data_IF_298366994343
#
_entry.id   IF_298366994343
#
_cell.length_a   1.000
_cell.length_b   1.000
_cell.length_c   1.000
_cell.angle_alpha   90.00
_cell.angle_beta   90.00
_cell.angle_gamma   90.00
#
_symmetry.space_group_name_H-M   'P 1'
#
loop_
_entity.id
_entity.type
_entity.pdbx_description
1 polymer ?
#
# COMPACT_ATOMS: atom_id res chain seq x y z
N UNK A 1 15.87 -29.00 6.02
CA UNK A 1 15.68 -27.70 6.53
C UNK A 1 14.57 -27.87 5.33
N UNK A 2 13.32 -26.36 5.73
CA UNK A 2 11.97 -26.25 4.84
C UNK A 2 12.40 -26.15 2.99
N UNK A 3 13.61 -25.83 3.00
CA UNK A 3 13.64 -25.11 1.09
C UNK A 3 14.37 -26.38 0.68
N UNK A 4 14.54 -27.85 1.38
CA UNK A 4 15.10 -28.96 0.54
C UNK A 4 13.50 -29.55 0.24
N UNK A 5 13.20 -29.96 -0.88
CA UNK A 5 12.05 -30.69 -1.27
C UNK A 5 10.62 -29.80 -1.43
N UNK A 6 10.79 -28.34 -1.99
CA UNK A 6 10.25 -27.63 -2.51
C UNK A 6 10.06 -27.18 -3.68
N UNK A 7 9.45 -27.59 -4.60
CA UNK A 7 9.12 -27.30 -5.98
C UNK A 7 8.35 -26.69 -6.59
N UNK A 8 8.87 -25.99 -7.29
CA UNK A 8 7.09 -25.11 -8.39
C UNK A 8 7.97 -25.71 -10.10
N UNK A 9 6.73 -26.11 -10.35
CA UNK A 9 6.04 -26.30 -12.05
C UNK A 9 6.57 -25.22 -12.80
N UNK A 10 7.11 -25.31 -13.43
CA UNK A 10 8.05 -24.35 -14.60
C UNK A 10 8.15 -25.16 -15.74
N UNK A 11 6.83 -24.87 -16.81
CA UNK A 11 6.96 -25.66 -17.90
C UNK A 11 6.75 -27.22 -17.68
N UNK A 12 7.68 -27.56 -18.31
CA UNK A 12 7.93 -29.17 -18.33
C UNK A 12 9.12 -29.37 -17.29
N UNK A 13 9.95 -28.45 -16.28
CA UNK A 13 10.30 -29.09 -15.29
C UNK A 13 10.38 -28.35 -13.65
N UNK A 14 10.65 -29.51 -13.61
CA UNK A 14 10.38 -29.09 -11.67
C UNK A 14 11.54 -28.16 -11.05
N UNK A 15 11.60 -27.27 -10.99
CA UNK A 15 12.50 -25.70 -10.07
C UNK A 15 11.94 -25.98 -8.76
N UNK A 16 13.50 -25.54 -7.51
CA UNK A 16 13.17 -25.42 -6.44
C UNK A 16 12.91 -24.11 -5.98
N UNK A 17 12.00 -24.01 -5.20
CA UNK A 17 11.38 -22.91 -4.35
C UNK A 17 12.32 -21.78 -3.93
N UNK A 18 12.45 -20.92 -4.22
CA UNK A 18 13.09 -19.56 -3.63
C UNK A 18 12.78 -19.86 -2.00
N UNK A 19 13.00 -18.90 -1.16
CA UNK A 19 12.36 -18.59 0.37
C UNK A 19 11.62 -17.66 0.00
N UNK A 20 11.39 -16.78 -0.86
CA UNK A 20 10.42 -15.95 -0.61
C UNK A 20 9.11 -16.62 -0.97
N UNK A 21 9.11 -17.87 -2.21
CA UNK A 21 8.01 -18.28 -2.68
C UNK A 21 7.79 -19.74 -1.85
N UNK A 22 8.43 -20.34 -1.05
CA UNK A 22 7.96 -21.26 0.22
C UNK A 22 7.07 -20.37 1.44
N UNK A 23 7.71 -19.00 1.47
CA UNK A 23 7.13 -18.47 2.76
C UNK A 23 6.01 -17.76 1.70
N UNK A 24 5.69 -17.28 0.49
CA UNK A 24 4.45 -16.73 0.16
C UNK A 24 3.01 -17.62 0.45
N UNK A 25 3.63 -18.97 0.06
CA UNK A 25 2.84 -19.85 -0.37
C UNK A 25 2.38 -20.52 1.30
N UNK A 26 3.37 -20.45 2.65
CA UNK A 26 3.16 -20.71 3.38
C UNK A 26 2.44 -19.89 4.49
N UNK A 27 2.52 -18.02 3.73
CA UNK A 27 1.51 -17.19 4.02
C UNK A 27 0.30 -17.26 4.95
N UNK A 28 -0.30 -17.64 3.96
CA UNK A 28 -2.08 -17.78 3.42
C UNK A 28 -2.18 -19.03 4.60
N UNK A 29 -1.42 -19.76 4.63
CA UNK A 29 -1.98 -20.95 5.28
C UNK A 29 -2.02 -21.30 6.66
N UNK A 30 -0.79 -20.36 7.20
CA UNK A 30 -0.09 -20.25 8.76
C UNK A 30 -0.91 -18.92 9.39
N UNK A 31 -1.34 -17.98 8.00
CA UNK A 31 -2.19 -16.78 8.88
C UNK A 31 -1.34 -16.17 9.09
N UNK A 32 -0.15 -16.18 8.62
CA UNK A 32 1.16 -14.84 8.92
C UNK A 32 0.37 -13.51 9.14
N UNK A 33 0.33 -12.66 9.81
CA UNK A 33 0.17 -11.34 10.00
C UNK A 33 1.58 -10.40 10.38
N UNK A 34 2.04 -9.87 9.11
CA UNK A 34 3.19 -9.41 9.34
C UNK A 34 2.78 -7.99 9.69
N UNK A 35 1.69 -7.32 9.19
CA UNK A 35 1.41 -6.08 9.62
C UNK A 35 1.40 -5.93 11.23
N UNK A 36 1.20 -6.99 11.96
CA UNK A 36 1.13 -6.63 13.79
C UNK A 36 2.58 -7.00 14.13
N UNK A 37 3.47 -7.29 13.01
CA UNK A 37 5.13 -7.48 13.53
C UNK A 37 5.35 -6.60 14.36
N UNK A 38 5.90 -6.61 15.98
CA UNK A 38 6.33 -5.41 16.31
C UNK A 38 7.69 -4.10 15.95
N UNK A 39 8.08 -3.19 16.30
CA UNK A 39 8.96 -2.78 15.45
C UNK A 39 9.81 -1.79 16.37
N UNK A 40 11.00 -2.87 16.33
CA UNK A 40 11.89 -2.60 17.52
C UNK A 40 12.36 -0.43 17.20
N UNK A 41 12.44 -0.07 18.38
CA UNK A 41 12.76 1.44 18.73
C UNK A 41 11.48 2.08 18.69
N UNK A 42 10.46 1.49 17.86
CA UNK A 42 9.16 1.92 17.70
C UNK A 42 8.41 2.05 19.62
N UNK A 43 7.97 3.75 20.20
CA UNK A 43 7.77 3.78 20.92
C UNK A 43 5.69 4.52 21.18
N UNK A 44 5.05 4.51 22.14
CA UNK A 44 3.85 4.99 21.99
C UNK A 44 4.17 6.97 21.62
N UNK A 45 5.50 7.14 22.86
CA UNK A 45 5.73 8.67 22.04
C UNK A 45 6.06 9.13 21.28
N UNK A 46 6.68 8.17 20.23
CA UNK A 46 7.06 8.08 18.77
C UNK A 46 6.09 8.39 17.43
N UNK A 47 4.46 8.48 17.88
CA UNK A 47 3.52 8.24 17.21
C UNK A 47 2.66 9.77 17.10
N UNK A 48 2.14 9.90 16.18
CA UNK A 48 1.40 11.00 16.32
C UNK A 48 0.07 10.77 17.19
N UNK A 49 0.26 11.68 18.51
CA UNK A 49 -1.15 11.51 19.40
C UNK A 49 -2.30 11.86 19.12
N UNK A 50 -2.36 12.75 18.65
CA UNK A 50 -4.00 13.63 18.07
C UNK A 50 -4.20 12.41 17.25
N UNK A 51 -3.36 12.11 15.91
CA UNK A 51 -3.92 11.30 15.24
C UNK A 51 -4.07 9.86 16.07
N UNK A 52 -3.87 9.47 16.81
CA UNK A 52 -4.04 7.91 17.81
C UNK A 52 -5.17 8.46 18.55
N UNK A 53 -4.92 9.84 19.52
CA UNK A 53 -6.41 9.96 20.18
C UNK A 53 -7.69 10.32 19.45
N UNK A 54 -7.57 10.45 18.43
CA UNK A 54 -8.67 10.54 17.10
C UNK A 54 -9.30 8.71 16.67
N UNK A 55 -8.16 8.27 16.94
CA UNK A 55 -8.66 6.97 16.40
C UNK A 55 -9.27 5.82 17.52
N UNK A 56 -8.72 6.31 18.59
CA UNK A 56 -9.78 5.81 19.78
C UNK A 56 -11.39 6.80 20.09
N UNK A 57 -11.34 8.14 20.03
CA UNK A 57 -12.48 8.35 20.18
C UNK A 57 -13.01 7.51 19.50
N UNK A 58 -13.06 7.38 17.96
CA UNK A 58 -14.14 6.67 16.47
C UNK A 58 -13.82 5.37 17.20
N UNK A 59 -13.01 4.57 17.63
CA UNK A 59 -13.16 3.33 17.81
C UNK A 59 -14.09 3.50 19.18
N UNK A 60 -14.59 3.99 20.19
CA UNK A 60 -15.33 3.71 21.38
C UNK A 60 -16.48 4.34 20.73
N UNK A 61 -16.66 5.29 19.93
CA UNK A 61 -17.74 5.63 19.38
C UNK A 61 -18.68 4.55 18.50
N UNK A 62 -17.80 4.12 17.63
CA UNK A 62 -18.30 3.24 17.03
C UNK A 62 -18.36 1.32 17.27
N UNK A 63 -17.67 1.29 18.48
CA UNK A 63 -17.66 0.04 19.43
C UNK A 63 -17.95 0.09 20.65
N UNK A 64 -19.16 0.45 21.03
CA UNK A 64 -19.97 0.90 22.88
C UNK A 64 -18.95 -0.19 23.42
N UNK A 65 -18.71 -1.34 23.18
CA UNK A 65 -18.41 -2.28 24.01
C UNK A 65 -16.48 -1.94 24.67
N UNK A 66 -16.22 -0.71 23.50
CA UNK A 66 -14.58 -0.39 23.94
C UNK A 66 -14.96 0.72 24.86
N UNK A 67 -16.03 1.31 25.32
CA UNK A 67 -16.24 2.77 25.56
C UNK A 67 -15.62 2.90 27.38
N UNK A 68 -15.83 1.17 27.70
CA UNK A 68 -14.96 1.08 29.50
C UNK A 68 -13.89 0.81 29.63
N UNK A 69 -13.15 0.45 28.59
CA UNK A 69 -11.62 -0.01 28.07
C UNK A 69 -11.02 1.39 28.48
N UNK A 70 -9.41 1.02 29.26
CA UNK A 70 -8.40 1.83 29.65
C UNK A 70 -7.71 2.39 27.95
N UNK A 71 -7.24 3.35 27.60
CA UNK A 71 -6.64 3.57 26.60
C UNK A 71 -5.35 2.32 25.88
N UNK A 72 -4.80 1.45 26.60
CA UNK A 72 -3.93 0.47 26.53
C UNK A 72 -4.29 -0.82 26.43
N UNK A 73 -5.63 -1.25 26.65
CA UNK A 73 -6.49 -2.24 26.88
C UNK A 73 -6.79 -2.09 25.05
N UNK A 74 -7.01 -0.78 24.98
CA UNK A 74 -7.71 -0.20 23.08
C UNK A 74 -6.60 -0.65 22.52
N UNK A 75 -5.10 -0.36 22.95
CA UNK A 75 -3.95 -0.28 21.86
C UNK A 75 -3.45 -1.90 21.95
N UNK A 76 -3.98 -2.85 22.60
CA UNK A 76 -3.16 -4.27 22.24
C UNK A 76 -4.41 -4.93 21.72
N UNK A 77 -5.94 -4.26 22.16
CA UNK A 77 -7.19 -5.23 21.48
C UNK A 77 -6.96 -4.27 19.69
N UNK A 78 -6.57 -3.49 19.89
CA UNK A 78 -6.81 -3.10 18.41
C UNK A 78 -5.29 -3.24 17.51
N UNK A 79 -4.48 -3.96 17.99
CA UNK A 79 -3.26 -4.21 17.95
C UNK A 79 -2.08 -2.74 17.12
N UNK A 80 -2.51 -2.00 18.06
CA UNK A 80 -1.52 -0.68 17.94
C UNK A 80 0.00 -1.29 18.68
N UNK A 81 -0.60 -1.62 20.48
CA UNK A 81 0.61 -2.30 20.22
C UNK A 81 0.35 -4.23 20.80
N UNK A 82 1.64 -4.68 20.54
CA UNK A 82 1.65 -5.97 20.46
C UNK A 82 2.29 -6.79 21.35
N UNK A 83 2.41 -7.34 22.85
CA UNK A 83 3.85 -7.77 23.75
C UNK A 83 4.58 -6.89 24.28
N UNK A 84 3.68 -5.47 24.34
CA UNK A 84 4.31 -3.93 24.45
C UNK A 84 5.29 -3.74 23.57
N UNK A 85 5.23 -4.23 22.19
CA UNK A 85 5.82 -3.22 21.19
C UNK A 85 4.37 -2.81 20.03
N UNK A 86 4.89 -1.49 19.78
CA UNK A 86 4.17 -0.98 18.58
C UNK A 86 4.36 -1.93 17.63
N UNK A 87 3.12 -1.89 16.70
CA UNK A 87 3.69 -2.50 15.45
C UNK A 87 3.55 -1.96 14.48
N UNK A 88 4.12 -3.00 13.57
CA UNK A 88 3.60 -2.20 11.81
C UNK A 88 2.50 -1.29 11.23
N UNK A 89 1.40 -1.88 11.44
CA UNK A 89 0.54 -1.16 11.12
C UNK A 89 0.68 0.25 12.56
N UNK A 90 0.11 0.25 13.24
CA UNK A 90 1.07 1.36 14.42
C UNK A 90 1.75 2.40 13.57
N UNK A 91 3.02 1.70 13.37
CA UNK A 91 3.77 2.53 13.03
C UNK A 91 3.37 3.37 11.23
N UNK A 92 3.22 2.43 10.34
CA UNK A 92 2.62 2.91 9.08
C UNK A 92 1.51 4.13 9.32
N UNK A 93 0.55 3.91 10.15
CA UNK A 93 -0.17 4.81 10.36
C UNK A 93 -0.15 5.91 11.35
N UNK A 94 0.64 5.90 11.98
CA UNK A 94 0.41 7.07 13.08
C UNK A 94 1.83 8.04 13.09
N UNK A 95 3.22 6.88 13.00
CA UNK A 95 4.55 7.71 12.75
C UNK A 95 4.55 8.80 11.85
N UNK A 96 5.10 9.77 12.33
CA UNK A 96 5.19 11.44 11.65
C UNK A 96 5.92 10.89 10.29
N UNK A 97 7.00 9.65 10.51
CA UNK A 97 7.97 9.21 9.40
C UNK A 97 8.56 7.76 9.82
N UNK A 98 7.33 7.19 9.62
CA UNK A 98 8.13 5.64 9.26
C UNK A 98 8.87 4.81 8.42
N UNK A 99 9.38 5.91 7.71
CA UNK A 99 10.83 5.18 6.65
C UNK A 99 12.12 5.39 7.69
N UNK A 100 11.92 5.77 8.92
CA UNK A 100 12.73 6.18 9.82
C UNK A 100 12.82 4.68 11.00
N UNK A 101 11.99 3.63 10.02
CA UNK A 101 12.36 2.64 10.56
C UNK A 101 12.38 1.55 9.47
N UNK A 102 11.46 1.80 8.20
CA UNK A 102 11.37 0.92 7.25
C UNK A 102 11.79 2.29 5.73
N UNK A 103 12.91 1.95 5.55
CA UNK A 103 13.41 2.79 4.47
C UNK A 103 12.87 2.97 3.46
N UNK A 104 12.29 1.64 2.53
CA UNK A 104 11.86 1.31 1.36
C UNK A 104 10.37 1.31 1.72
N UNK A 105 9.32 1.29 2.77
CA UNK A 105 8.29 1.13 2.98
C UNK A 105 7.50 2.69 2.30
N UNK A 106 7.75 2.98 1.20
CA UNK A 106 7.12 4.10 0.60
C UNK A 106 6.96 4.03 -1.17
N UNK A 107 6.77 5.02 -1.55
CA UNK A 107 6.33 5.20 -2.82
C UNK A 107 7.20 6.22 -3.46
N UNK A 108 8.17 5.37 -5.01
CA UNK A 108 8.58 5.52 -5.86
C UNK A 108 7.92 6.06 -7.25
N UNK A 109 7.54 7.41 -7.69
CA UNK A 109 6.87 7.85 -8.50
C UNK A 109 7.20 8.46 -9.84
N UNK A 110 7.32 8.20 -11.11
CA UNK A 110 8.07 8.46 -12.04
C UNK A 110 7.04 8.40 -13.10
N UNK A 111 7.39 9.92 -14.06
CA UNK A 111 6.16 10.40 -14.99
C UNK A 111 7.67 10.01 -16.46
N UNK A 112 7.30 9.12 -17.35
CA UNK A 112 8.36 9.25 -18.52
C UNK A 112 7.65 9.22 -19.78
N UNK A 113 8.77 10.22 -20.64
CA UNK A 113 8.29 10.82 -22.12
C UNK A 113 7.92 10.34 -23.21
N UNK A 114 7.59 8.68 -22.72
CA UNK A 114 7.31 7.62 -23.53
C UNK A 114 6.19 6.53 -23.39
N UNK A 115 6.03 5.46 -24.27
CA UNK A 115 5.27 4.45 -23.76
C UNK A 115 6.14 3.60 -22.57
N UNK A 116 7.51 3.09 -22.91
CA UNK A 116 8.60 2.35 -22.60
C UNK A 116 9.70 2.75 -20.98
N UNK A 117 9.91 2.56 -20.43
CA UNK A 117 11.26 2.81 -19.32
C UNK A 117 12.46 3.06 -20.29
N UNK A 118 13.06 3.90 -20.37
CA UNK A 118 14.42 4.48 -21.41
C UNK A 118 13.99 4.40 -22.51
N UNK A 119 13.12 5.66 -22.65
CA UNK A 119 12.79 6.35 -23.70
C UNK A 119 12.86 7.80 -23.13
N UNK A 120 13.51 8.50 -24.31
CA UNK A 120 14.19 9.76 -24.20
C UNK A 120 12.86 10.79 -24.78
N UNK A 121 12.90 11.97 -24.01
CA UNK A 121 12.20 13.30 -24.63
C UNK A 121 12.89 13.82 -25.30
N UNK A 122 12.28 14.86 -26.03
CA UNK A 122 12.94 15.40 -27.34
C UNK A 122 14.22 16.54 -26.89
N UNK A 123 14.23 16.66 -24.87
CA UNK A 123 15.54 17.02 -24.73
C UNK A 123 16.44 16.18 -24.45
N UNK A 124 16.03 14.96 -24.57
CA UNK A 124 17.00 13.47 -24.21
C UNK A 124 16.87 13.14 -22.63
N UNK A 125 15.38 14.25 -21.89
CA UNK A 125 15.35 13.37 -20.69
C UNK A 125 14.67 12.31 -20.06
N UNK A 126 14.99 11.33 -19.53
CA UNK A 126 14.73 9.92 -19.35
C UNK A 126 13.66 10.25 -18.34
N UNK A 127 13.09 11.58 -17.69
CA UNK A 127 11.71 11.40 -16.87
C UNK A 127 11.85 12.96 -16.90
N UNK A 128 9.95 13.05 -16.79
CA UNK A 128 9.66 14.31 -17.27
C UNK A 128 9.46 14.87 -15.91
N UNK A 129 9.00 13.60 -14.53
CA UNK A 129 8.58 13.66 -13.35
C UNK A 129 9.31 12.70 -12.24
N UNK A 130 10.28 13.02 -11.07
CA UNK A 130 10.37 11.39 -10.01
C UNK A 130 10.51 11.99 -8.92
N UNK A 131 9.60 11.37 -7.80
CA UNK A 131 9.16 11.63 -6.62
C UNK A 131 9.87 10.30 -5.71
N UNK A 132 10.44 10.40 -4.52
CA UNK A 132 10.03 9.59 -3.63
C UNK A 132 8.75 10.29 -2.71
N UNK A 133 7.93 9.03 -2.37
CA UNK A 133 6.96 10.18 -1.37
C UNK A 133 7.19 9.07 -0.14
N UNK A 134 7.45 9.52 0.72
CA UNK A 134 7.26 9.54 2.24
C UNK A 134 6.32 10.16 2.85
N UNK A 135 6.36 9.31 4.39
CA UNK A 135 5.39 9.66 5.96
C UNK A 135 4.15 8.44 5.90
N UNK A 136 3.41 8.58 6.81
CA UNK A 136 2.52 7.98 7.14
C UNK A 136 1.54 7.26 5.75
N UNK A 137 0.81 6.38 5.81
CA UNK A 137 -0.17 5.80 4.75
C UNK A 137 -0.88 6.85 4.05
N UNK A 138 -1.49 6.90 5.06
CA UNK A 138 -2.71 8.87 4.56
C UNK A 138 -2.05 9.93 4.08
N UNK A 139 -0.16 10.47 4.56
CA UNK A 139 0.42 11.15 3.64
C UNK A 139 0.73 10.74 2.17
N UNK A 140 1.24 9.64 2.05
CA UNK A 140 1.42 8.67 1.30
C UNK A 140 0.78 9.05 -0.14
N UNK A 141 -0.68 8.47 0.32
CA UNK A 141 -2.04 8.55 -0.67
C UNK A 141 -2.00 9.88 -1.31
N UNK A 142 -2.24 10.57 -0.04
CA UNK A 142 -2.33 11.78 -0.79
C UNK A 142 -1.26 12.66 -1.72
N UNK A 143 0.14 12.15 -1.46
CA UNK A 143 1.20 12.63 -2.12
C UNK A 143 1.13 12.10 -3.50
N UNK A 144 0.97 10.55 -3.34
CA UNK A 144 0.83 10.20 -4.49
C UNK A 144 -0.44 10.85 -5.38
N UNK A 145 -1.36 11.07 -5.31
CA UNK A 145 -2.79 11.44 -5.76
C UNK A 145 -2.38 12.76 -6.20
N UNK A 146 -1.47 13.67 -5.60
CA UNK A 146 -0.87 15.03 -6.19
C UNK A 146 0.14 14.48 -7.08
N UNK A 147 0.98 13.21 -7.01
CA UNK A 147 1.65 13.47 -8.16
C UNK A 147 1.12 13.07 -9.91
N UNK A 148 0.45 12.10 -9.42
CA UNK A 148 -0.36 12.06 -10.69
C UNK A 148 -1.24 12.80 -11.51
N UNK A 149 -1.98 13.93 -10.69
CA UNK A 149 -2.57 14.91 -11.11
C UNK A 149 -1.82 15.80 -11.63
N UNK A 150 -0.56 16.20 -11.27
CA UNK A 150 0.41 17.09 -11.84
C UNK A 150 0.49 16.50 -13.29
N UNK A 151 1.04 15.19 -13.46
CA UNK A 151 1.29 14.65 -14.40
C UNK A 151 0.89 14.32 -15.20
N UNK A 152 -1.06 13.87 -15.02
CA UNK A 152 -1.99 13.49 -15.87
C UNK A 152 -2.49 14.89 -17.35
N UNK A 153 -2.26 14.28 -18.15
CA UNK A 153 -3.03 15.13 -18.95
C UNK A 153 -4.73 15.54 -18.86
N UNK A 154 -4.79 16.97 -19.00
CA UNK A 154 -6.19 17.23 -18.72
C UNK A 154 -6.61 17.85 -20.77
N UNK A 155 -8.01 17.32 -20.65
CA UNK A 155 -8.37 17.53 -21.98
C UNK A 155 -9.41 18.72 -21.84
N UNK A 156 -9.58 19.96 -22.49
CA UNK A 156 -10.92 20.14 -22.02
C UNK A 156 -11.62 20.03 -24.01
N UNK A 157 -13.06 19.66 -23.58
CA UNK A 157 -14.03 19.82 -24.49
C UNK A 157 -14.96 20.28 -24.31
N UNK A 158 -15.35 21.25 -25.70
CA UNK A 158 -16.54 21.92 -25.70
C UNK A 158 -17.69 21.15 -26.58
N UNK A 159 -18.86 20.71 -25.77
CA UNK A 159 -19.76 20.21 -26.38
C UNK A 159 -20.17 21.14 -27.63
N UNK A 160 -19.97 20.51 -28.95
CA UNK A 160 -20.36 21.79 -29.91
C UNK A 160 -22.08 22.22 -30.46
N UNK A 161 -23.25 20.74 -29.40
CA UNK A 161 -24.14 21.48 -29.34
C UNK A 161 -24.53 22.40 -28.63
N UNK A 162 -24.16 22.69 -27.12
CA UNK A 162 -25.08 23.14 -25.64
C UNK A 162 -23.93 23.97 -25.57
N UNK A 163 -22.60 24.15 -26.45
CA UNK A 163 -21.50 25.34 -25.75
C UNK A 163 -21.00 25.14 -24.45
N UNK A 164 -21.47 23.77 -23.75
CA UNK A 164 -20.54 23.66 -22.45
C UNK A 164 -19.18 22.87 -22.22
N UNK A 165 -18.36 23.43 -21.95
CA UNK A 165 -17.18 23.16 -21.30
C UNK A 165 -17.59 22.00 -20.20
N UNK A 166 -16.26 20.37 -20.89
CA UNK A 166 -16.12 19.49 -19.99
C UNK A 166 -14.42 19.31 -19.71
N UNK A 167 -14.29 19.34 -18.97
CA UNK A 167 -12.91 18.80 -18.48
C UNK A 167 -12.55 17.49 -18.18
N UNK A 168 -12.03 16.77 -19.14
CA UNK A 168 -11.30 15.15 -18.96
C UNK A 168 -10.48 14.91 -18.98
N UNK A 169 -10.26 14.41 -17.86
CA UNK A 169 -8.59 13.53 -16.85
C UNK A 169 -8.28 12.23 -17.68
N UNK A 170 -7.02 11.95 -17.76
CA UNK A 170 -6.49 10.90 -18.39
C UNK A 170 -7.33 8.96 -17.41
N UNK A 171 -7.27 10.16 -16.13
CA UNK A 171 -7.85 8.97 -15.14
C UNK A 171 -8.89 9.50 -14.11
N UNK A 172 -10.23 8.76 -13.80
CA UNK A 172 -10.63 8.81 -12.84
C UNK A 172 -9.86 9.38 -11.44
N UNK A 173 -10.29 10.66 -11.10
CA UNK A 173 -9.26 10.24 -9.51
C UNK A 173 -9.59 9.39 -8.73
N UNK A 174 -11.27 9.35 -8.16
CA UNK A 174 -11.46 8.12 -7.65
C UNK A 174 -10.71 6.79 -7.80
N UNK A 175 -10.70 6.46 -9.27
CA UNK A 175 -10.08 5.02 -9.07
C UNK A 175 -8.81 4.99 -9.30
N UNK A 176 -7.68 6.15 -9.22
CA UNK A 176 -6.63 6.39 -8.79
C UNK A 176 -6.20 6.22 -7.31
N UNK A 177 -7.49 6.90 -6.62
CA UNK A 177 -7.27 6.68 -5.13
C UNK A 177 -7.60 5.70 -4.69
N UNK A 178 -8.32 4.96 -5.50
CA UNK A 178 -8.34 3.13 -4.76
C UNK A 178 -7.72 2.39 -5.03
N UNK A 179 -7.29 2.85 -6.25
CA UNK A 179 -5.67 1.73 -6.67
C UNK A 179 -4.35 1.95 -6.12
N UNK A 180 -4.07 3.22 -5.49
CA UNK A 180 -3.25 3.32 -5.07
C UNK A 180 -3.43 3.20 -3.17
N UNK A 181 -4.46 3.04 -2.47
CA UNK A 181 -4.61 3.14 -1.23
C UNK A 181 -4.70 0.93 -1.35
N UNK A 182 -5.31 0.54 -2.34
CA UNK A 182 -5.27 -1.03 -2.24
C UNK A 182 -3.08 -1.35 -2.58
N UNK A 183 -2.90 -0.75 -3.04
CA UNK A 183 -1.90 -1.34 -3.14
C UNK A 183 -0.86 -0.77 -1.70
N UNK A 184 -1.14 0.18 -0.82
CA UNK A 184 -0.80 0.52 -0.01
C UNK A 184 -1.40 -1.01 1.01
N UNK A 185 -2.44 -0.86 1.36
CA UNK A 185 -3.19 -1.88 1.96
C UNK A 185 -2.54 -3.27 1.62
N UNK A 186 -2.75 -3.91 0.41
CA UNK A 186 -2.60 -4.94 0.37
C UNK A 186 -1.13 -5.25 0.02
N UNK A 187 0.14 -4.43 -0.12
CA UNK A 187 1.14 -4.19 0.27
C UNK A 187 1.81 -6.20 0.94
N UNK A 188 2.63 -7.12 0.53
CA UNK A 188 3.58 -7.78 1.64
C UNK A 188 4.71 -6.51 2.26
N UNK A 189 4.41 -7.16 3.45
CA UNK A 189 4.66 -6.12 4.98
C UNK A 189 5.87 -7.28 5.22
N UNK A 190 6.20 -8.40 4.80
CA UNK A 190 7.07 -9.31 5.36
C UNK A 190 8.28 -8.61 5.11
N UNK A 191 9.55 -9.52 5.74
CA UNK A 191 10.87 -8.96 5.58
C UNK A 191 11.52 -9.55 4.29
N UNK A 192 11.01 -10.55 3.70
CA UNK A 192 10.98 -10.53 1.87
C UNK A 192 11.05 -9.00 0.74
N UNK A 193 9.77 -8.64 1.05
CA UNK A 193 9.82 -7.91 0.66
C UNK A 193 9.86 -6.08 0.80
N UNK A 194 10.26 -5.78 2.35
CA UNK A 194 10.61 -4.76 3.13
C UNK A 194 11.33 -3.76 2.38
N UNK A 195 12.47 -3.98 1.58
CA UNK A 195 13.68 -3.47 0.75
C UNK A 195 13.15 -3.27 -0.40
N UNK A 196 11.95 -2.98 -0.66
CA UNK A 196 10.65 -2.85 -2.02
C UNK A 196 9.94 -2.25 -2.04
N UNK A 197 10.14 -0.46 -2.39
CA UNK A 197 8.69 0.67 -2.51
C UNK A 197 7.55 -0.63 -3.34
N UNK A 198 6.61 0.77 -3.18
CA UNK A 198 5.47 0.49 -4.27
C UNK A 198 6.19 1.58 -5.68
N UNK A 199 5.57 1.16 -6.56
CA UNK A 199 6.20 1.76 -7.72
C UNK A 199 5.62 2.35 -8.23
N UNK A 200 4.97 3.27 -8.62
CA UNK A 200 3.90 4.14 -10.03
C UNK A 200 4.55 4.63 -11.06
N UNK A 201 4.19 4.51 -12.48
CA UNK A 201 5.26 5.05 -13.28
C UNK A 201 3.66 5.53 -14.23
N UNK A 202 4.16 6.65 -14.90
CA UNK A 202 2.84 7.43 -15.49
C UNK A 202 3.91 7.06 -17.01
N UNK A 203 3.19 6.73 -17.54
CA UNK A 203 3.78 6.39 -19.68
C UNK A 203 2.96 7.31 -20.23
N UNK A 204 3.27 7.30 -21.69
CA UNK A 204 2.38 8.49 -22.40
C UNK A 204 0.96 8.07 -22.33
N UNK A 205 0.78 6.57 -22.30
CA UNK A 205 -0.43 5.96 -23.04
C UNK A 205 -1.02 5.02 -22.22
N UNK A 206 -0.69 5.04 -20.87
CA UNK A 206 -0.88 3.95 -19.19
C UNK A 206 -0.35 4.42 -17.99
N UNK A 207 -0.80 4.03 -16.96
CA UNK A 207 -0.26 4.33 -15.44
C UNK A 207 0.01 2.73 -15.05
N UNK A 208 0.92 2.40 -14.56
CA UNK A 208 1.52 1.07 -13.85
C UNK A 208 1.50 1.20 -12.06
N UNK A 209 1.00 0.17 -11.58
CA UNK A 209 1.20 0.74 -10.23
C UNK A 209 1.87 -0.53 -10.07
N UNK A 210 2.98 -0.80 -8.97
CA UNK A 210 3.55 -2.15 -9.04
C UNK A 210 4.06 -2.40 -7.57
N UNK A 211 3.61 -3.27 -7.19
CA UNK A 211 3.60 -3.68 -5.76
C UNK A 211 4.15 -5.07 -5.18
N UNK A 212 5.05 -4.91 -4.09
CA UNK A 212 5.84 -5.65 -3.74
C UNK A 212 4.78 -6.78 -3.46
N UNK A 213 5.37 -8.09 -3.61
CA UNK A 213 4.54 -9.57 -3.43
C UNK A 213 4.03 -9.91 -4.68
N UNK A 214 2.94 -10.95 -4.22
CA UNK A 214 2.65 -12.09 -5.28
C UNK A 214 0.97 -12.01 -4.52
N UNK A 215 0.34 -12.16 -5.64
CA UNK A 215 -1.36 -12.70 -5.16
C UNK A 215 -1.86 -13.49 -4.15
N UNK A 216 -2.10 -13.11 -3.03
CA UNK A 216 -2.19 -13.31 -1.72
C UNK A 216 -4.00 -14.19 -1.38
N UNK A 217 -3.78 -15.55 -0.65
CA UNK A 217 -5.10 -16.24 -0.55
C UNK A 217 -5.42 -17.14 -1.33
N UNK A 218 -6.77 -16.76 -1.57
CA UNK A 218 -7.32 -18.25 -2.32
C UNK A 218 -7.43 -18.01 -4.29
N UNK A 219 -7.39 -16.25 -3.81
CA UNK A 219 -8.17 -16.19 -5.21
C UNK A 219 -6.85 -16.39 -6.42
N UNK A 220 -7.07 -16.47 -7.77
CA UNK A 220 -6.24 -16.76 -9.12
C UNK A 220 -6.46 -15.53 -9.51
N UNK A 221 -5.76 -15.58 -10.48
CA UNK A 221 -5.59 -14.35 -11.84
C UNK A 221 -6.88 -13.94 -12.32
N UNK A 222 -7.35 -15.61 -13.23
CA UNK A 222 -8.21 -15.01 -13.73
C UNK A 222 -9.81 -14.86 -12.89
N UNK A 223 -9.66 -14.90 -11.45
CA UNK A 223 -10.29 -14.63 -10.84
C UNK A 223 -10.94 -13.28 -10.48
N UNK A 224 -9.27 -12.67 -10.19
CA UNK A 224 -9.37 -11.24 -10.14
C UNK A 224 -10.57 -10.00 -10.54
N UNK A 225 -11.34 -9.71 -9.42
CA UNK A 225 -12.95 -8.90 -9.92
C UNK A 225 -13.76 -9.77 -9.81
N UNK A 226 -13.95 -10.68 -9.82
CA UNK A 226 -15.31 -11.75 -9.59
C UNK A 226 -15.35 -12.14 -8.37
N UNK A 227 -14.30 -12.90 -7.42
CA UNK A 227 -14.45 -12.87 -6.13
C UNK A 227 -14.01 -11.98 -5.09
N UNK A 228 -14.20 -11.64 -3.76
CA UNK A 228 -13.19 -10.83 -2.90
C UNK A 228 -12.38 -11.62 -2.78
N UNK A 229 -11.33 -10.52 -2.77
CA UNK A 229 -10.03 -11.51 -2.11
C UNK A 229 -9.32 -11.51 -0.90
N UNK A 230 -8.72 -12.13 -0.23
CA UNK A 230 -8.54 -12.50 1.08
C UNK A 230 -7.71 -11.00 1.63
N UNK A 231 -7.90 -10.62 2.66
CA UNK A 231 -6.89 -9.81 3.36
C UNK A 231 -6.09 -9.81 3.84
N UNK A 232 -4.97 -9.40 3.44
CA UNK A 232 -3.07 -9.97 3.80
C UNK A 232 -2.94 -8.98 4.87
N UNK A 233 -3.77 -7.82 5.29
CA UNK A 233 -2.74 -7.33 6.35
C UNK A 233 -4.26 -6.49 7.07
N UNK A 234 -5.12 -7.27 7.91
CA UNK A 234 -6.43 -7.18 8.34
C UNK A 234 -6.39 -5.35 9.13
N UNK A 235 -5.52 -5.52 10.24
CA UNK A 235 -5.25 -4.92 11.10
C UNK A 235 -5.18 -3.42 10.65
N UNK A 236 -4.20 -3.28 9.21
CA UNK A 236 -3.68 -2.11 8.76
C UNK A 236 -5.25 -1.42 7.97
N UNK A 237 -5.69 -2.31 7.07
CA UNK A 237 -7.19 -2.39 6.60
C UNK A 237 -8.23 -1.59 7.21
N UNK A 238 -8.57 -2.36 8.41
CA UNK A 238 -9.35 -2.34 9.66
C UNK A 238 -9.49 -0.76 10.23
N UNK A 239 -8.15 -0.39 10.56
CA UNK A 239 -7.27 1.19 11.28
C UNK A 239 -7.48 2.54 10.35
N UNK A 240 -7.30 2.09 9.05
CA UNK A 240 -7.77 2.86 7.68
C UNK A 240 -9.16 3.13 7.20
N UNK A 241 -10.04 2.17 7.75
CA UNK A 241 -11.40 2.37 7.23
C UNK A 241 -11.92 2.89 8.71
N UNK A 242 -11.45 2.94 10.02
CA UNK A 242 -11.89 3.60 10.88
C UNK A 242 -11.57 5.00 10.99
N UNK A 243 -10.17 4.93 10.42
CA UNK A 243 -9.74 6.97 10.23
C UNK A 243 -10.87 7.48 9.34
N UNK A 244 -11.58 6.58 8.23
CA UNK A 244 -12.12 7.47 7.14
C UNK A 244 -13.51 8.39 7.19
#
# INVERSE_FOLDING_TARGET
GRLKGSYTRVGDSDEPMTEYEVYSYEAYRKKYQDDIRGVQRATLSSLNQEKLALYIDLLKRGKPNLSNLNNESIYELMSVTRNNEITLSATMIFSPYPQAYFPQLCITAIAVPGTEIGSLGDSGERFLDNQRIEGSISEMLDEAIRFVKKNMKNKTIINPETGTREDRTDYPITAVREAIINALVHRDYSIHTEGMPIQIIMYEDRMEIKNPGGIYGRIKVDQLGKMQPDTRNPVLALALETLR
#
